data_IF_233706592039
#
_entry.id   IF_233706592039
#
_cell.length_a   1.000
_cell.length_b   1.000
_cell.length_c   1.000
_cell.angle_alpha   90.00
_cell.angle_beta   90.00
_cell.angle_gamma   90.00
#
_symmetry.space_group_name_H-M   'P 1'
#
loop_
_entity.id
_entity.type
_entity.pdbx_description
1 polymer ?
#
# COMPACT_ATOMS: atom_id res chain seq x y z
N UNK A 1 -15.44 5.67 16.19
CA UNK A 1 -15.83 5.72 14.63
C UNK A 1 -15.13 5.52 13.97
N UNK A 2 -15.15 4.79 13.36
CA UNK A 2 -14.58 4.48 11.78
C UNK A 2 -14.26 4.98 10.48
N UNK A 3 -13.88 5.68 9.84
CA UNK A 3 -13.87 6.50 8.32
C UNK A 3 -14.77 5.51 7.60
N UNK A 4 -15.26 4.51 7.85
CA UNK A 4 -15.89 3.03 7.06
C UNK A 4 -17.02 4.20 6.72
N UNK A 5 -17.67 4.59 7.94
CA UNK A 5 -19.31 5.12 8.29
C UNK A 5 -19.18 6.17 7.51
N UNK A 6 -18.38 7.10 7.25
CA UNK A 6 -18.36 7.86 6.64
C UNK A 6 -18.54 7.93 4.68
N UNK A 7 -17.33 6.88 4.88
CA UNK A 7 -16.93 6.40 3.51
C UNK A 7 -18.46 5.67 2.70
N UNK A 8 -18.82 5.14 3.80
CA UNK A 8 -20.32 4.38 3.33
C UNK A 8 -21.51 5.29 2.53
N UNK A 9 -21.63 6.47 2.85
CA UNK A 9 -22.66 7.52 2.78
C UNK A 9 -22.01 8.56 1.69
N UNK A 10 -20.72 7.92 1.04
CA UNK A 10 -19.95 9.04 -0.68
C UNK A 10 -20.85 8.11 -1.62
N UNK A 11 -20.93 9.02 -2.88
CA UNK A 11 -21.70 8.27 -3.92
C UNK A 11 -20.20 7.51 -4.41
N UNK A 12 -19.12 7.75 -4.28
CA UNK A 12 -17.82 7.28 -5.09
C UNK A 12 -16.82 7.07 -3.88
N UNK A 13 -16.82 6.78 -2.86
CA UNK A 13 -15.94 6.71 -1.65
C UNK A 13 -14.18 6.13 -2.34
N UNK A 14 -13.36 6.70 -2.26
CA UNK A 14 -11.82 5.56 -2.18
C UNK A 14 -11.07 6.28 -1.18
N UNK A 15 -9.98 4.83 -0.74
CA UNK A 15 -8.69 4.93 -0.11
C UNK A 15 -7.85 4.28 -0.88
N UNK A 16 -6.87 5.16 -1.39
CA UNK A 16 -5.93 5.20 -1.80
C UNK A 16 -4.41 5.40 -1.04
N UNK A 17 -3.73 4.21 -1.01
CA UNK A 17 -2.67 4.14 -0.17
C UNK A 17 -1.55 4.18 -0.51
N UNK A 18 -0.51 4.74 -0.27
CA UNK A 18 1.12 5.08 -1.09
C UNK A 18 1.96 3.73 -0.73
N UNK A 19 2.04 2.44 -1.51
CA UNK A 19 2.61 1.70 -1.77
C UNK A 19 3.75 2.08 -2.44
N UNK A 20 4.46 0.87 -2.73
CA UNK A 20 5.82 0.64 -3.48
C UNK A 20 6.50 0.02 -4.66
N UNK A 21 7.02 -0.34 -5.44
CA UNK A 21 7.58 -1.41 -6.37
C UNK A 21 8.31 -2.04 -5.51
N UNK A 22 8.95 -1.72 -4.23
CA UNK A 22 9.84 -2.56 -3.84
C UNK A 22 9.53 -3.94 -2.98
N UNK A 23 7.66 -3.87 -3.07
CA UNK A 23 7.29 -5.58 -3.03
C UNK A 23 7.41 -6.08 -4.13
N UNK A 24 8.29 -5.69 -5.04
CA UNK A 24 8.92 -6.99 -5.90
C UNK A 24 10.04 -7.75 -5.27
N UNK A 25 10.07 -7.54 -4.97
CA UNK A 25 11.75 -7.37 -3.92
C UNK A 25 11.56 -8.17 -2.83
N UNK A 26 10.27 -8.12 -2.04
CA UNK A 26 10.09 -8.87 -0.42
C UNK A 26 9.94 -10.23 -0.67
N UNK A 27 9.47 -10.64 0.41
CA UNK A 27 9.36 -12.26 0.50
C UNK A 27 8.25 -12.21 1.86
N UNK A 28 7.38 -12.81 1.68
CA UNK A 28 6.18 -13.30 2.71
C UNK A 28 7.01 -14.44 3.62
N UNK A 29 7.13 -13.84 4.51
CA UNK A 29 7.59 -14.51 6.05
C UNK A 29 7.37 -13.29 7.07
N UNK A 30 5.89 -13.95 7.65
CA UNK A 30 5.70 -13.32 8.33
C UNK A 30 6.41 -13.73 10.38
N UNK A 31 7.17 -14.71 10.12
CA UNK A 31 7.70 -14.76 11.63
C UNK A 31 8.85 -13.78 11.76
N UNK A 32 9.07 -12.92 10.83
CA UNK A 32 10.29 -12.39 11.10
C UNK A 32 9.68 -11.13 10.49
N UNK A 33 8.34 -10.57 10.49
CA UNK A 33 7.53 -9.16 10.07
C UNK A 33 8.06 -8.06 11.11
N UNK A 34 8.74 -8.65 12.27
CA UNK A 34 8.83 -7.24 13.09
C UNK A 34 10.48 -7.48 13.24
N UNK A 35 11.09 -8.38 13.07
CA UNK A 35 12.40 -8.02 13.24
C UNK A 35 13.06 -6.47 12.66
N UNK A 36 13.98 -5.91 13.69
CA UNK A 36 14.13 -5.05 13.24
C UNK A 36 15.58 -4.93 12.55
N UNK A 37 16.42 -6.00 12.72
CA UNK A 37 17.45 -6.69 11.87
C UNK A 37 17.48 -7.00 10.84
N UNK A 38 16.03 -6.85 10.60
CA UNK A 38 16.64 -7.50 8.46
C UNK A 38 16.34 -6.07 7.79
N UNK A 39 17.53 -5.75 7.00
CA UNK A 39 17.76 -5.00 5.81
C UNK A 39 16.87 -4.86 4.97
N UNK A 40 15.71 -5.96 5.14
CA UNK A 40 14.90 -5.97 3.81
C UNK A 40 13.55 -5.75 3.94
N UNK A 41 12.97 -5.50 5.41
CA UNK A 41 11.82 -5.29 6.25
C UNK A 41 11.17 -4.04 5.55
N UNK A 42 11.90 -3.08 5.13
CA UNK A 42 10.98 -2.17 4.17
C UNK A 42 10.50 -3.01 2.96
N UNK A 43 11.00 -3.88 2.40
CA UNK A 43 10.57 -4.55 1.02
C UNK A 43 9.08 -5.41 1.38
N UNK A 44 9.72 -6.31 2.81
CA UNK A 44 8.50 -6.91 2.89
C UNK A 44 7.30 -6.18 3.68
N UNK A 45 7.57 -4.96 4.21
CA UNK A 45 6.58 -4.36 4.89
C UNK A 45 5.62 -4.00 3.70
N UNK A 46 6.55 -3.59 2.16
CA UNK A 46 5.57 -2.99 1.16
C UNK A 46 4.57 -4.09 0.67
N UNK A 47 5.27 -4.96 0.75
CA UNK A 47 4.51 -6.37 0.46
C UNK A 47 3.12 -7.03 0.98
N UNK A 48 3.74 -7.38 2.56
CA UNK A 48 2.55 -7.49 3.28
C UNK A 48 1.40 -6.10 3.64
N UNK A 49 2.17 -4.41 3.40
CA UNK A 49 0.50 -4.02 3.19
C UNK A 49 -0.03 -3.95 2.20
N UNK A 50 0.05 -4.34 0.86
CA UNK A 50 -0.24 -4.18 -0.34
C UNK A 50 -0.77 -5.64 -0.46
N UNK A 51 -0.45 -6.87 0.34
CA UNK A 51 -1.51 -7.89 -0.05
C UNK A 51 -2.55 -7.66 1.48
N UNK A 52 -2.59 -7.20 2.63
CA UNK A 52 -3.33 -6.71 3.39
C UNK A 52 -4.56 -5.62 2.92
N UNK A 53 -3.95 -4.65 1.81
CA UNK A 53 -5.44 -3.99 0.89
C UNK A 53 -5.93 -4.74 0.03
N UNK A 54 -5.37 -5.22 0.10
CA UNK A 54 -6.22 -6.79 -0.95
C UNK A 54 -7.03 -7.44 -0.53
N UNK A 55 -6.76 -7.68 0.77
CA UNK A 55 -7.95 -8.42 1.61
C UNK A 55 -8.84 -7.50 2.35
N UNK A 56 -8.20 -6.33 2.76
CA UNK A 56 -9.96 -5.59 2.82
C UNK A 56 -10.37 -5.23 2.24
N UNK A 57 -10.02 -4.80 0.64
CA UNK A 57 -10.84 -4.90 -0.62
C UNK A 57 -11.75 -5.95 -0.32
N UNK A 58 -11.18 -7.26 -0.22
CA UNK A 58 -12.09 -8.56 -0.57
C UNK A 58 -13.25 -8.76 0.54
N UNK A 59 -12.83 -8.08 1.59
CA UNK A 59 -13.83 -8.37 2.82
C UNK A 59 -15.13 -7.38 2.57
N UNK A 60 -14.74 -5.90 2.31
CA UNK A 60 -15.40 -4.67 1.98
C UNK A 60 -16.36 -4.90 0.90
N UNK A 61 -16.11 -5.66 -0.15
CA UNK A 61 -16.46 -5.91 -1.62
C UNK A 61 -17.89 -6.85 -0.87
N UNK A 62 -17.54 -8.15 0.31
CA UNK A 62 -18.93 -8.67 0.50
C UNK A 62 -19.80 -8.25 1.73
N UNK A 63 -19.35 -7.06 1.55
CA UNK A 63 -20.54 -6.44 2.50
C UNK A 63 -21.45 -5.43 1.99
N UNK A 64 -22.21 -5.53 1.58
CA UNK A 64 -23.53 -5.07 0.60
C UNK A 64 -23.37 -3.19 1.00
N UNK A 65 -23.22 -2.87 2.09
CA UNK A 65 -23.31 -1.21 2.59
C UNK A 65 -21.73 -0.79 2.26
N UNK A 66 -20.41 -1.77 1.83
CA UNK A 66 -19.12 -1.26 1.88
C UNK A 66 -19.12 -1.54 0.72
N UNK A 67 -19.05 -2.22 -0.18
CA UNK A 67 -18.86 -2.87 -1.39
C UNK A 67 -18.56 -2.15 -2.72
N UNK A 68 -19.34 -0.86 -2.25
CA UNK A 68 -18.81 0.81 -3.24
C UNK A 68 -17.37 1.11 -2.95
N UNK A 69 -17.18 1.12 -1.97
CA UNK A 69 -16.00 1.60 -1.55
C UNK A 69 -14.41 0.98 -2.08
N UNK A 70 -14.01 1.53 -2.96
CA UNK A 70 -12.43 1.01 -3.82
C UNK A 70 -11.59 1.16 -2.77
N UNK A 71 -10.77 0.42 -2.94
CA UNK A 71 -9.16 0.43 -2.58
C UNK A 71 -8.21 0.28 -3.58
N UNK A 72 -7.11 1.41 -3.18
CA UNK A 72 -6.15 1.12 -4.32
C UNK A 72 -4.65 1.37 -3.75
N UNK A 73 -3.38 -0.14 -3.70
CA UNK A 73 -2.33 0.86 -3.52
C UNK A 73 -1.56 1.28 -4.93
N UNK A 74 -1.14 2.38 -4.37
CA UNK A 74 0.16 3.16 -5.28
C UNK A 74 1.42 3.83 -5.43
N UNK A 75 1.97 3.06 -6.06
CA UNK A 75 3.41 3.13 -6.13
C UNK A 75 3.78 4.51 -7.17
N UNK A 76 3.81 6.17 -6.05
CA UNK A 76 4.10 6.99 -7.25
C UNK A 76 5.18 7.11 -8.30
N UNK A 77 6.11 6.15 -7.91
CA UNK A 77 7.79 6.14 -8.77
C UNK A 77 8.32 6.44 -7.74
N UNK A 78 9.91 6.39 -7.97
CA UNK A 78 10.93 7.23 -7.48
C UNK A 78 11.05 8.74 -7.25
N UNK A 79 10.32 9.00 -6.16
CA UNK A 79 9.97 10.71 -6.00
C UNK A 79 11.21 11.26 -5.04
N UNK A 80 11.47 12.32 -5.96
CA UNK A 80 12.59 13.11 -5.15
C UNK A 80 12.31 14.16 -3.95
N UNK A 81 12.04 13.41 -2.77
CA UNK A 81 11.91 13.56 -1.47
C UNK A 81 13.18 13.75 -0.45
N UNK A 82 12.59 14.18 0.24
CA UNK A 82 13.50 14.33 1.38
C UNK A 82 13.56 12.36 2.53
N UNK A 83 13.27 11.75 1.79
CA UNK A 83 13.17 10.40 2.64
C UNK A 83 14.94 9.42 1.86
N UNK A 84 15.08 10.33 1.28
CA UNK A 84 16.40 9.72 0.33
C UNK A 84 17.72 10.87 1.13
N UNK A 85 17.37 11.63 1.79
CA UNK A 85 18.25 12.29 2.39
C UNK A 85 18.65 11.47 3.65
N UNK A 86 20.21 11.83 4.11
CA UNK A 86 20.68 10.47 5.00
C UNK A 86 19.88 11.39 6.17
N UNK A 87 20.15 10.32 7.20
CA UNK A 87 18.92 11.23 8.22
C UNK A 87 20.23 10.72 9.64
N UNK A 88 21.46 10.83 9.82
CA UNK A 88 22.14 11.11 10.74
C UNK A 88 23.29 10.71 10.63
N UNK A 89 24.11 10.87 11.44
CA UNK A 89 25.91 10.86 11.19
C UNK A 89 26.16 9.35 11.20
N UNK A 90 26.52 9.14 9.51
CA UNK A 90 26.95 7.87 8.66
C UNK A 90 28.81 7.93 9.21
N UNK A 91 29.29 7.26 10.28
CA UNK A 91 30.56 7.58 10.28
C UNK A 91 31.28 6.92 9.54
N UNK A 92 30.84 5.87 8.47
CA UNK A 92 32.10 5.25 7.73
C UNK A 92 31.61 5.62 6.11
N UNK A 93 33.08 6.29 5.73
CA UNK A 93 33.28 6.94 4.50
C UNK A 93 32.26 6.33 3.40
N UNK A 94 32.55 4.62 3.05
CA UNK A 94 31.78 3.50 2.01
C UNK A 94 30.98 4.39 2.26
N UNK A 95 29.67 4.25 3.00
CA UNK A 95 28.61 4.75 3.20
C UNK A 95 27.94 5.95 2.76
N UNK A 96 28.84 6.79 3.29
CA UNK A 96 28.42 8.56 2.78
C UNK A 96 28.57 8.41 1.21
N UNK A 97 29.74 7.48 0.46
CA UNK A 97 30.00 7.60 -0.97
C UNK A 97 28.25 7.13 -1.61
N UNK A 98 28.32 5.63 -0.90
CA UNK A 98 26.69 4.88 -1.61
C UNK A 98 25.63 5.64 -1.34
N UNK A 99 25.96 6.49 -0.24
CA UNK A 99 24.36 7.43 -0.06
C UNK A 99 24.22 8.71 -0.61
N UNK A 100 25.73 9.43 -1.13
CA UNK A 100 25.94 10.24 -1.97
C UNK A 100 25.62 9.77 -3.57
N UNK A 101 25.78 8.70 -4.23
CA UNK A 101 25.92 8.14 -5.37
C UNK A 101 24.18 7.70 -5.69
N UNK A 102 23.28 7.00 -4.37
CA UNK A 102 22.02 6.83 -4.42
C UNK A 102 21.44 8.24 -4.68
N UNK A 103 21.76 9.52 -3.66
CA UNK A 103 20.50 10.82 -3.84
C UNK A 103 21.10 11.62 -5.25
N UNK A 104 22.55 10.98 -6.13
CA UNK A 104 22.38 11.76 -7.49
C UNK A 104 21.55 10.90 -8.25
N UNK A 105 21.40 9.50 -8.15
CA UNK A 105 20.71 8.30 -9.31
C UNK A 105 19.53 9.15 -8.77
N UNK A 106 18.76 9.34 -7.94
CA UNK A 106 17.59 9.87 -7.47
C UNK A 106 16.92 11.04 -7.50
N UNK A 107 18.37 11.87 -7.75
CA UNK A 107 18.04 13.44 -8.63
C UNK A 107 18.18 13.35 -10.25
N UNK A 108 18.66 12.45 -10.56
CA UNK A 108 19.21 12.04 -12.03
C UNK A 108 17.19 11.32 -12.57
N UNK A 109 17.22 10.31 -11.91
CA UNK A 109 16.12 9.93 -12.36
C UNK A 109 14.67 9.53 -11.31
N UNK A 110 14.73 10.63 -10.69
CA UNK A 110 13.71 10.38 -9.80
C UNK A 110 12.48 11.67 -10.56
N UNK A 111 11.50 11.10 -10.18
CA UNK A 111 10.67 12.34 -10.63
C UNK A 111 10.19 13.57 -9.63
N UNK A 112 9.80 14.20 -10.15
CA UNK A 112 9.48 15.63 -9.43
C UNK A 112 7.91 15.30 -8.04
N UNK A 113 8.08 15.72 -6.93
CA UNK A 113 6.78 15.55 -6.54
C UNK A 113 5.28 16.17 -6.00
N UNK A 114 5.31 16.36 -7.69
CA UNK A 114 3.65 16.94 -7.98
C UNK A 114 3.69 16.04 -9.02
N UNK A 115 4.72 15.35 -9.94
CA UNK A 115 4.41 14.10 -11.06
C UNK A 115 4.07 12.75 -10.19
N UNK A 116 4.95 12.62 -9.07
CA UNK A 116 4.42 11.04 -8.31
C UNK A 116 3.11 11.79 -7.02
N UNK A 117 2.46 13.27 -7.19
CA UNK A 117 1.15 12.85 -6.84
C UNK A 117 -0.11 12.91 -7.89
N UNK A 118 0.48 13.10 -9.14
CA UNK A 118 -0.81 12.57 -10.29
C UNK A 118 -1.31 11.18 -9.84
N UNK A 119 -0.38 10.36 -10.02
CA UNK A 119 -0.56 8.86 -9.34
C UNK A 119 -1.85 8.48 -8.84
N UNK A 120 -1.19 9.15 -7.17
CA UNK A 120 -2.39 9.20 -6.09
C UNK A 120 -3.78 9.90 -6.62
N UNK A 121 -3.77 10.95 -7.35
CA UNK A 121 -4.81 11.89 -7.98
C UNK A 121 -5.66 10.79 -8.70
N UNK A 122 -5.00 10.80 -9.96
CA UNK A 122 -5.48 9.48 -10.38
C UNK A 122 -6.76 8.31 -10.01
N UNK A 123 -5.55 7.75 -9.35
CA UNK A 123 -6.78 6.73 -8.31
C UNK A 123 -8.28 7.33 -7.72
N UNK A 124 -7.20 8.51 -7.23
CA UNK A 124 -8.51 9.06 -6.03
C UNK A 124 -9.77 9.74 -7.20
N UNK A 125 -9.60 10.22 -8.35
CA UNK A 125 -10.43 10.66 -9.29
C UNK A 125 -10.74 10.21 -10.57
N UNK A 126 -10.14 8.63 -10.90
CA UNK A 126 -10.08 8.67 -12.15
C UNK A 126 -11.59 7.54 -12.24
N UNK A 127 -12.39 7.35 -13.45
CA UNK A 127 -13.61 7.14 -13.48
C UNK A 127 -13.26 5.30 -13.05
N UNK A 128 -12.56 4.75 -14.36
CA UNK A 128 -11.86 3.82 -14.60
C UNK A 128 -10.83 2.81 -13.18
N UNK A 129 -11.25 3.86 -12.14
CA UNK A 129 -10.69 3.72 -10.83
C UNK A 129 -11.66 3.19 -9.83
N UNK A 130 -13.25 3.66 -10.27
CA UNK A 130 -14.27 3.54 -9.40
C UNK A 130 -14.97 2.17 -9.45
N UNK A 131 -15.45 1.73 -8.61
CA UNK A 131 -16.48 0.33 -8.30
C UNK A 131 -17.98 0.81 -8.91
N UNK A 132 -18.30 1.96 -9.11
CA UNK A 132 -19.76 2.66 -9.29
C UNK A 132 -19.71 2.56 -11.04
N UNK A 133 -18.82 3.05 -11.89
CA UNK A 133 -19.02 3.11 -12.84
C UNK A 133 -19.06 1.94 -13.71
N UNK A 134 -20.04 1.78 -14.83
CA UNK A 134 -19.67 0.71 -15.69
C UNK A 134 -17.95 0.69 -16.30
N UNK A 135 -17.50 -0.20 -16.42
CA UNK A 135 -16.40 -0.46 -16.50
C UNK A 135 -14.86 0.02 -15.49
N UNK A 136 -16.21 0.91 -14.44
CA UNK A 136 -14.46 0.55 -13.72
C UNK A 136 -14.42 -0.67 -12.80
N UNK A 137 -13.18 -0.61 -12.89
CA UNK A 137 -12.53 -2.51 -12.69
C UNK A 137 -13.00 -2.50 -11.44
N UNK A 138 -13.31 -2.13 -10.47
CA UNK A 138 -13.67 -2.69 -8.37
C UNK A 138 -12.38 -2.07 -7.45
N UNK A 139 -12.43 -2.07 -6.71
CA UNK A 139 -11.03 -1.90 -5.89
C UNK A 139 -9.91 -3.05 -5.95
N UNK A 140 -8.82 -3.21 -4.95
CA UNK A 140 -8.27 -3.59 -5.48
C UNK A 140 -6.77 -3.72 -5.74
N UNK A 141 -7.13 -2.72 -6.22
CA UNK A 141 -5.96 -2.88 -7.78
C UNK A 141 -4.64 -2.07 -7.14
N UNK A 142 -3.75 -2.26 -7.76
CA UNK A 142 -1.92 -1.82 -7.51
C UNK A 142 -1.78 -1.08 -9.25
N UNK A 143 -1.44 0.10 -8.59
CA UNK A 143 -0.97 0.95 -9.67
C UNK A 143 0.61 1.21 -9.43
N UNK A 144 1.02 1.43 -10.91
CA UNK A 144 2.50 1.67 -11.02
C UNK A 144 2.64 2.80 -11.56
N UNK A 145 2.79 3.89 -10.80
CA UNK A 145 2.74 5.55 -11.32
C UNK A 145 0.94 5.78 -11.65
N UNK A 146 0.75 5.93 -12.75
CA UNK A 146 -0.42 6.13 -13.44
C UNK A 146 -1.43 5.07 -13.87
N UNK A 147 -0.65 3.64 -13.89
CA UNK A 147 -0.51 2.26 -14.66
C UNK A 147 -1.26 1.08 -13.65
N UNK A 148 -2.35 0.75 -14.09
CA UNK A 148 -2.38 -0.72 -13.39
C UNK A 148 -1.63 -1.88 -13.65
N UNK A 149 -0.61 -2.10 -12.71
CA UNK A 149 0.42 -3.40 -12.79
C UNK A 149 -0.58 -4.64 -11.59
N UNK A 150 0.16 -5.71 -12.26
CA UNK A 150 0.11 -6.69 -11.48
C UNK A 150 0.76 -6.51 -9.86
N UNK A 151 0.20 -6.87 -9.13
CA UNK A 151 1.53 -6.86 -7.91
C UNK A 151 1.73 -8.32 -7.48
N UNK A 152 2.47 -8.54 -7.00
CA UNK A 152 2.85 -10.14 -6.65
C UNK A 152 2.11 -10.79 -6.25
N UNK A 153 2.67 -12.54 -6.56
CA UNK A 153 1.52 -13.49 -6.61
C UNK A 153 0.96 -13.63 -5.16
N UNK A 154 1.94 -13.59 -4.06
CA UNK A 154 1.58 -13.37 -2.70
C UNK A 154 0.10 -12.49 -2.58
N UNK A 155 0.02 -11.33 -3.44
CA UNK A 155 -0.79 -9.94 -2.40
C UNK A 155 -2.21 -10.67 -3.03
N UNK A 156 -2.19 -11.67 -4.50
CA UNK A 156 -4.26 -12.28 -4.64
C UNK A 156 -4.24 -13.77 -4.44
N UNK A 157 -3.05 -13.98 -3.59
CA UNK A 157 -3.48 -15.46 -2.82
C UNK A 157 -4.08 -15.51 -1.68
N UNK A 158 -5.17 -16.50 -1.86
CA UNK A 158 -5.93 -16.54 -0.63
C UNK A 158 -5.18 -16.53 0.54
N UNK A 159 -4.16 -17.52 0.90
CA UNK A 159 -3.75 -18.38 2.47
C UNK A 159 -2.99 -16.56 2.51
N UNK A 160 -1.79 -16.29 1.66
CA UNK A 160 -1.54 -14.90 1.95
C UNK A 160 -1.90 -13.92 2.75
N UNK A 161 -3.25 -13.67 2.03
CA UNK A 161 -4.09 -12.83 2.72
C UNK A 161 -5.24 -12.95 3.47
N UNK A 162 -4.80 -14.39 3.81
CA UNK A 162 -5.89 -14.65 5.13
C UNK A 162 -4.77 -14.57 6.76
N UNK A 163 -2.93 -14.80 6.07
CA UNK A 163 -2.53 -14.96 7.23
C UNK A 163 -1.85 -13.64 7.41
N UNK A 164 -2.28 -12.55 6.61
CA UNK A 164 -2.07 -11.17 6.98
C UNK A 164 -2.87 -10.62 7.02
N UNK A 165 -3.95 -11.31 6.98
CA UNK A 165 -5.30 -10.25 7.98
C UNK A 165 -5.32 -10.79 9.60
N UNK A 166 -5.00 -12.14 9.97
CA UNK A 166 -4.78 -12.33 11.27
C UNK A 166 -3.89 -12.07 11.99
N UNK A 167 -2.92 -11.66 11.22
CA UNK A 167 -1.45 -10.91 11.84
C UNK A 167 -1.75 -9.80 12.34
N UNK A 168 -1.96 -8.93 11.71
CA UNK A 168 -2.53 -7.42 11.73
C UNK A 168 -3.45 -7.45 12.66
N UNK A 169 -4.60 -7.98 12.53
CA UNK A 169 -5.46 -8.13 13.34
C UNK A 169 -4.96 -8.57 14.76
N UNK A 170 -4.22 -9.30 14.99
CA UNK A 170 -3.27 -9.93 16.76
C UNK A 170 -2.54 -8.74 17.00
N UNK A 171 -1.47 -8.55 16.16
CA UNK A 171 -0.64 -7.23 16.45
C UNK A 171 -1.23 -5.91 17.01
N UNK A 172 -2.93 -5.70 16.76
CA UNK A 172 -3.09 -4.24 16.69
C UNK A 172 -4.92 -4.59 17.08
N UNK A 173 -4.90 -6.30 18.08
CA UNK A 173 -5.48 -6.08 18.43
C UNK A 173 -7.10 -5.83 18.27
N UNK A 174 -7.69 -5.99 16.53
CA UNK A 174 -8.35 -5.15 16.13
C UNK A 174 -9.72 -5.51 16.36
N UNK A 175 -9.63 -7.08 16.78
CA UNK A 175 -11.04 -7.56 17.17
C UNK A 175 -11.13 -6.82 18.57
N UNK A 176 -10.36 -7.10 19.82
CA UNK A 176 -10.60 -6.62 20.93
C UNK A 176 -11.59 -5.23 21.26
N UNK A 177 -11.00 -4.35 19.90
CA UNK A 177 -10.90 -3.00 20.02
C UNK A 177 -13.00 -2.66 19.37
N UNK A 178 -13.03 -4.18 19.27
CA UNK A 178 -14.48 -4.24 18.14
C UNK A 178 -14.61 -3.46 16.89
N UNK A 179 -13.24 -2.97 16.14
CA UNK A 179 -12.93 -2.17 14.77
C UNK A 179 -13.17 -3.76 13.80
N UNK A 180 -13.25 -4.57 13.91
CA UNK A 180 -13.67 -6.06 13.14
C UNK A 180 -15.43 -6.37 13.24
N UNK A 181 -16.11 -5.99 14.06
CA UNK A 181 -17.35 -5.86 14.14
C UNK A 181 -17.95 -5.89 12.95
N UNK A 182 -17.93 -4.68 11.87
CA UNK A 182 -18.24 -4.84 10.49
C UNK A 182 -18.19 -5.97 9.47
N UNK A 183 -17.11 -6.93 9.93
CA UNK A 183 -17.02 -7.44 9.29
C UNK A 183 -17.72 -9.18 9.68
N UNK A 184 -18.18 -9.23 10.50
CA UNK A 184 -19.01 -10.39 11.39
C UNK A 184 -20.40 -10.21 10.96
N UNK A 185 -21.07 -10.48 9.71
CA UNK A 185 -22.16 -10.69 8.91
C UNK A 185 -22.15 -12.25 8.63
#
# INVERSE_FOLDING_TARGET
MTILSSLARSEDPRIVCTTSSMQYFGTFDLLNANSTADRRSYLHNKLYFQTWLTELQFQLSSLPTLSHIAIHGVHPGFVNTGIWTPHGAVEATHLKIMDSLRYRIVGFLGVDPQQGSLAIVRAATAKDCSTMERGGQGGGKYFNRIWPAEPMPETTSPLCRRLIWDFVDKELCLEEKGLLDLFRV
#
